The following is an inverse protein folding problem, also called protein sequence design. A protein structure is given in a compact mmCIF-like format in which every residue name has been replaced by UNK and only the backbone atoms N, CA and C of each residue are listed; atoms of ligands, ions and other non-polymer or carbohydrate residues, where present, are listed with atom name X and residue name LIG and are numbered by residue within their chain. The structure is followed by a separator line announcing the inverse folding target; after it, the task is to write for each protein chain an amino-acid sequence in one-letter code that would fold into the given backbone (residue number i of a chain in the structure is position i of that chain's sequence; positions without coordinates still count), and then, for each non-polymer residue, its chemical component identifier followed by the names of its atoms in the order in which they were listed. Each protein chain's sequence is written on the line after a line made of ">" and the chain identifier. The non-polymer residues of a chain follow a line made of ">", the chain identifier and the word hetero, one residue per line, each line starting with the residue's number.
data_IF_781715877962
#
_entry.id   IF_781715877962
#
_cell.length_a   1.000
_cell.length_b   1.000
_cell.length_c   1.000
_cell.angle_alpha   90.00
_cell.angle_beta   90.00
_cell.angle_gamma   90.00
#
_symmetry.space_group_name_H-M   'P 1'
#
loop_
_entity.id
_entity.type
_entity.pdbx_description
1 polymer ?
#
# COMPACT_ATOMS: atom_id res chain seq x y z
N UNK A 1 12.38 2.68 21.94
CA UNK A 1 11.00 2.65 21.74
C UNK A 1 10.70 3.53 20.60
N UNK A 2 11.26 4.57 19.92
CA UNK A 2 10.57 5.05 18.45
C UNK A 2 10.31 4.08 17.80
N UNK A 3 11.45 3.05 17.39
CA UNK A 3 11.20 1.51 16.56
C UNK A 3 10.09 1.05 16.65
N UNK A 4 9.29 0.41 17.59
CA UNK A 4 8.27 -0.27 17.60
C UNK A 4 7.04 0.54 17.48
N UNK A 5 7.33 2.06 18.17
CA UNK A 5 6.10 2.56 17.15
C UNK A 5 5.77 2.36 15.86
N UNK A 6 7.15 2.96 14.89
CA UNK A 6 7.11 3.11 13.84
C UNK A 6 6.99 1.61 13.00
N UNK A 7 7.45 0.59 13.60
CA UNK A 7 6.87 -1.04 13.32
C UNK A 7 5.61 -1.24 13.42
N UNK A 8 4.76 -1.06 14.96
CA UNK A 8 3.22 -0.99 14.76
C UNK A 8 2.67 0.29 13.72
N UNK A 9 2.97 0.80 13.39
CA UNK A 9 2.30 1.48 12.69
C UNK A 9 2.69 1.54 11.12
N UNK A 10 3.61 0.75 10.67
CA UNK A 10 4.37 0.11 9.63
C UNK A 10 3.05 -1.60 9.17
N UNK A 11 2.82 -1.87 10.64
CA UNK A 11 1.61 -2.95 10.52
C UNK A 11 0.31 -2.70 10.44
N UNK A 12 -0.19 -1.64 11.02
CA UNK A 12 -1.04 -0.89 10.66
C UNK A 12 -1.36 -0.69 9.19
N UNK A 13 -0.74 0.01 8.77
CA UNK A 13 -0.76 0.53 7.21
C UNK A 13 -0.06 -0.27 6.45
N UNK A 14 0.23 -2.09 6.74
CA UNK A 14 0.47 -3.04 5.82
C UNK A 14 -0.94 -4.01 5.87
N UNK A 15 -1.73 -3.48 7.28
CA UNK A 15 -3.42 -4.19 7.28
C UNK A 15 -4.20 -3.53 6.13
N UNK A 16 -4.03 -2.00 6.24
CA UNK A 16 -4.94 -1.21 5.33
C UNK A 16 -4.34 -1.69 3.51
N UNK A 17 -3.02 -1.37 3.64
CA UNK A 17 -2.98 -1.81 2.22
C UNK A 17 -3.65 -3.49 1.45
N UNK A 18 -3.44 -4.24 2.27
CA UNK A 18 -3.37 -5.28 2.26
C UNK A 18 -5.23 -5.71 2.10
N UNK A 19 -6.04 -5.03 2.81
CA UNK A 19 -7.72 -5.42 2.85
C UNK A 19 -8.11 -4.11 1.83
N UNK A 20 -7.23 -2.68 1.22
CA UNK A 20 -8.14 -2.49 0.14
C UNK A 20 -7.45 -3.89 -1.25
N UNK A 21 -6.49 -4.18 -1.42
CA UNK A 21 -6.07 -5.30 -2.63
C UNK A 21 -7.10 -6.50 -2.55
N UNK A 22 -7.22 -7.17 -1.53
CA UNK A 22 -7.68 -8.51 -1.45
C UNK A 22 -9.28 -8.19 -0.99
N UNK A 23 -9.67 -7.39 -0.10
CA UNK A 23 -11.38 -7.35 0.32
C UNK A 23 -11.96 -5.80 0.50
N UNK A 24 -11.29 -4.76 -0.29
CA UNK A 24 -11.74 -3.49 -0.28
C UNK A 24 -13.34 -3.65 -0.19
N UNK A 25 -14.19 -4.37 -0.89
CA UNK A 25 -15.78 -4.54 -1.20
C UNK A 25 -16.07 -5.08 0.58
N UNK A 26 -15.64 -6.12 1.76
CA UNK A 26 -15.56 -6.50 2.70
C UNK A 26 -15.04 -5.72 3.63
N UNK A 27 -14.00 -4.58 3.46
CA UNK A 27 -13.74 -3.54 4.32
C UNK A 27 -14.39 -1.96 4.59
N UNK A 28 -14.26 -1.54 5.79
CA UNK A 28 -14.71 -0.68 6.17
C UNK A 28 -14.83 0.59 5.16
N UNK A 29 -13.30 0.56 4.09
CA UNK A 29 -13.41 1.59 3.21
C UNK A 29 -14.62 1.83 2.37
N UNK A 30 -15.39 0.41 1.70
CA UNK A 30 -16.23 0.15 0.33
C UNK A 30 -16.84 1.65 0.69
N UNK A 31 -17.10 2.15 1.71
CA UNK A 31 -17.77 3.52 1.55
C UNK A 31 -17.45 4.06 0.75
N UNK A 32 -15.97 4.39 0.73
CA UNK A 32 -15.07 5.35 0.35
C UNK A 32 -15.36 5.92 -0.94
N UNK A 33 -14.47 7.09 -1.89
CA UNK A 33 -14.58 7.23 -3.40
C UNK A 33 -13.70 6.28 -3.68
N UNK A 34 -14.59 5.48 -4.58
CA UNK A 34 -14.13 4.51 -5.54
C UNK A 34 -13.04 4.39 -6.29
N UNK A 35 -12.93 5.73 -6.78
CA UNK A 35 -11.66 6.18 -7.63
C UNK A 35 -10.56 6.40 -7.03
N UNK A 36 -10.17 6.59 -5.66
CA UNK A 36 -9.24 6.23 -4.90
C UNK A 36 -8.82 5.33 -4.16
N UNK A 37 -9.70 4.58 -3.69
CA UNK A 37 -9.51 3.87 -2.41
C UNK A 37 -9.57 2.40 -2.98
N UNK A 38 -10.62 1.80 -4.33
CA UNK A 38 -10.58 0.88 -5.20
C UNK A 38 -9.30 0.80 -5.65
N UNK A 39 -8.57 -0.27 -5.77
CA UNK A 39 -7.28 -0.98 -6.38
C UNK A 39 -7.95 -1.04 -7.90
N UNK A 40 -9.01 -1.59 -8.08
CA UNK A 40 -9.36 -2.28 -9.21
C UNK A 40 -10.16 -1.19 -10.13
N UNK A 41 -10.09 -0.26 -9.42
CA UNK A 41 -11.03 1.57 -10.27
C UNK A 41 -9.47 2.44 -10.14
N UNK A 42 -8.77 2.62 -9.47
CA UNK A 42 -8.24 3.42 -8.92
C UNK A 42 -6.94 3.41 -10.08
N UNK A 43 -6.12 2.68 -10.29
CA UNK A 43 -5.09 1.80 -10.81
C UNK A 43 -4.98 3.06 -12.38
N UNK A 44 -6.04 3.22 -13.02
CA UNK A 44 -5.87 3.82 -13.82
C UNK A 44 -5.62 5.85 -13.72
N UNK A 45 -5.78 5.77 -12.44
CA UNK A 45 -5.29 7.16 -12.10
C UNK A 45 -4.21 7.62 -12.30
N UNK A 46 -2.90 6.70 -12.62
CA UNK A 46 -1.19 7.62 -12.60
C UNK A 46 -1.66 7.73 -14.59
N UNK A 47 -2.67 7.29 -15.27
CA UNK A 47 -2.70 7.78 -16.42
C UNK A 47 -3.15 8.63 -16.89
N UNK A 48 -3.24 9.21 -18.35
CA UNK A 48 -4.24 10.38 -18.77
C UNK A 48 -5.19 9.76 -19.55
N UNK A 49 -6.47 10.62 -19.22
CA UNK A 49 -7.46 10.46 -20.04
C UNK A 49 -7.34 11.15 -21.61
N UNK A 50 -7.87 10.27 -22.67
CA UNK A 50 -8.57 9.04 -22.69
C UNK A 50 -7.85 7.55 -22.74
N UNK A 51 -8.16 6.83 -22.22
CA UNK A 51 -8.01 5.48 -22.01
C UNK A 51 -7.91 4.07 -22.83
N UNK A 52 -7.48 3.42 -23.19
CA UNK A 52 -6.04 3.81 -23.46
C UNK A 52 -5.91 4.24 -24.80
N UNK A 53 -4.69 5.02 -24.58
CA UNK A 53 -4.28 5.87 -25.93
C UNK A 53 -3.14 5.19 -26.48
N UNK A 54 -3.14 5.41 -28.26
CA UNK A 54 -2.50 4.84 -29.20
C UNK A 54 -1.58 3.99 -28.54
N UNK A 55 -1.35 3.05 -29.31
CA UNK A 55 -0.18 1.74 -29.16
C UNK A 55 0.94 2.53 -30.35
N UNK A 56 2.03 2.50 -29.87
CA UNK A 56 2.91 3.39 -30.14
C UNK A 56 3.87 1.99 -30.54
N UNK A 57 4.91 1.89 -31.18
CA UNK A 57 5.56 0.46 -31.64
C UNK A 57 6.93 1.40 -31.16
N UNK A 58 7.32 0.38 -29.72
CA UNK A 58 8.74 0.33 -29.17
C UNK A 58 9.64 -0.18 -30.01
N UNK A 59 10.66 0.52 -30.77
CA UNK A 59 11.39 -0.34 -31.55
C UNK A 59 12.95 -0.67 -30.70
N UNK A 60 12.86 -0.38 -29.37
CA UNK A 60 14.04 -1.11 -27.98
C UNK A 60 13.60 -2.38 -27.95
N UNK A 61 12.06 -2.55 -27.81
CA UNK A 61 12.07 -3.86 -27.40
C UNK A 61 11.01 -4.26 -28.21
N UNK A 62 11.16 -6.03 -28.61
CA UNK A 62 10.73 -6.50 -29.71
C UNK A 62 9.43 -6.48 -29.32
N UNK A 63 8.60 -6.01 -29.33
CA UNK A 63 7.12 -6.01 -28.96
C UNK A 63 6.22 -4.73 -28.94
N UNK A 64 5.16 -4.93 -29.03
CA UNK A 64 3.73 -3.69 -29.30
C UNK A 64 3.48 -3.50 -28.03
N UNK A 65 3.44 -2.83 -27.25
CA UNK A 65 2.84 -2.65 -25.55
C UNK A 65 2.29 -1.46 -26.24
N UNK A 66 0.53 -1.34 -25.00
CA UNK A 66 -0.36 -0.02 -25.41
C UNK A 66 0.40 0.98 -24.37
N UNK A 67 1.12 1.80 -24.79
CA UNK A 67 1.46 3.46 -24.49
C UNK A 67 0.94 3.74 -23.72
N UNK A 68 0.49 3.97 -22.52
CA UNK A 68 -0.02 4.49 -21.42
C UNK A 68 0.48 6.34 -21.22
N UNK A 69 -0.08 7.72 -21.68
CA UNK A 69 0.51 8.42 -21.27
C UNK A 69 0.51 9.26 -19.45
N UNK A 70 1.24 8.98 -19.20
CA UNK A 70 1.81 9.24 -17.52
C UNK A 70 0.54 10.89 -17.64
N UNK A 71 -0.62 10.53 -16.03
CA UNK A 71 -1.36 11.69 -16.04
C UNK A 71 -0.26 13.13 -15.16
N UNK A 72 0.87 12.79 -14.70
CA UNK A 72 1.85 13.72 -15.22
C UNK A 72 3.29 13.55 -14.30
N UNK A 73 4.49 14.00 -14.40
CA UNK A 73 5.59 13.76 -14.80
C UNK A 73 5.53 12.51 -13.73
N UNK A 74 6.29 10.97 -14.12
CA UNK A 74 6.75 9.97 -12.81
C UNK A 74 4.98 9.20 -12.44
N UNK A 75 3.83 9.51 -12.53
CA UNK A 75 2.84 9.19 -12.27
C UNK A 75 2.66 7.56 -12.16
N UNK A 76 3.34 6.90 -13.04
CA UNK A 76 3.59 5.66 -12.86
C UNK A 76 4.61 4.70 -12.28
N UNK A 77 5.29 5.54 -11.79
CA UNK A 77 6.81 4.85 -10.93
C UNK A 77 7.14 5.77 -9.62
N UNK A 78 8.15 6.82 -10.05
CA UNK A 78 7.77 7.57 -8.72
C UNK A 78 7.09 8.11 -7.61
N UNK A 79 6.01 8.95 -8.37
CA UNK A 79 4.78 9.43 -7.72
C UNK A 79 3.45 8.37 -7.91
N UNK A 80 3.49 7.29 -7.77
CA UNK A 80 2.45 6.34 -7.80
C UNK A 80 1.59 6.47 -6.92
N UNK A 81 2.53 6.40 -5.50
CA UNK A 81 1.75 6.91 -4.10
C UNK A 81 0.60 7.94 -3.97
N UNK A 82 0.37 8.78 -4.85
CA UNK A 82 -0.05 10.09 -5.17
C UNK A 82 -1.71 10.11 -5.70
N UNK A 83 -1.70 8.60 -6.50
CA UNK A 83 -2.47 7.98 -7.49
C UNK A 83 -3.80 7.41 -6.83
N UNK A 84 -2.92 6.61 -5.85
CA UNK A 84 -4.11 5.95 -5.26
C UNK A 84 -4.07 5.54 -3.96
N UNK A 85 -5.56 5.16 -2.94
CA UNK A 85 -4.78 4.56 -1.65
C UNK A 85 -3.91 3.81 -1.08
N UNK A 86 -4.03 2.43 -2.30
CA UNK A 86 -3.12 1.46 -2.25
C UNK A 86 -1.78 1.59 -2.43
N UNK A 87 -1.09 2.55 -2.97
CA UNK A 87 -0.01 3.25 -3.23
C UNK A 87 0.72 3.74 -2.19
N UNK A 88 -0.36 4.97 -2.26
CA UNK A 88 0.12 5.31 -1.00
C UNK A 88 0.38 4.74 0.46
N UNK A 89 -0.49 3.88 0.47
CA UNK A 89 -0.44 3.44 1.97
C UNK A 89 1.14 2.31 1.81
N UNK A 90 1.13 1.32 0.86
CA UNK A 90 2.41 1.03 0.82
C UNK A 90 3.22 2.26 0.84
N UNK A 91 3.55 2.94 0.57
CA UNK A 91 4.86 4.13 0.45
C UNK A 91 4.83 4.51 1.59
N UNK A 92 3.92 4.91 2.80
CA UNK A 92 3.91 5.10 4.06
C UNK A 92 4.39 4.11 5.18
N UNK A 93 4.19 3.19 4.65
CA UNK A 93 4.32 1.61 5.36
C UNK A 93 5.98 2.12 5.53
N UNK A 94 6.35 1.74 4.53
CA UNK A 94 7.94 1.55 3.85
C UNK A 94 8.45 2.87 4.53
N UNK A 95 8.07 4.21 4.57
CA UNK A 95 8.83 5.52 5.18
C UNK A 95 8.95 5.16 7.05
N UNK A 96 7.62 4.34 7.66
CA UNK A 96 8.34 4.00 8.96
C UNK A 96 9.14 2.75 9.14
N UNK A 97 8.73 1.69 8.02
CA UNK A 97 10.17 0.91 8.17
C UNK A 97 11.68 1.38 8.51
N UNK A 98 11.60 2.39 7.41
CA UNK A 98 12.96 3.21 7.15
C UNK A 98 13.21 3.85 8.03
N UNK A 99 12.38 4.29 8.57
CA UNK A 99 13.05 5.64 9.83
C UNK A 99 12.61 4.48 10.97
N UNK A 100 12.29 3.69 11.38
CA UNK A 100 12.24 2.64 12.40
C UNK A 100 13.55 1.98 12.24
N UNK A 101 14.58 1.79 11.34
CA UNK A 101 16.10 1.32 10.57
C UNK A 101 16.80 2.54 11.03
N UNK A 102 16.58 3.55 11.11
CA UNK A 102 17.28 4.90 11.62
C UNK A 102 17.27 5.03 12.44
N UNK A 103 16.36 4.84 12.80
CA UNK A 103 15.94 5.17 15.14
C UNK A 103 16.31 4.24 15.63
N UNK A 104 16.39 3.16 15.07
CA UNK A 104 16.81 1.99 16.30
C UNK A 104 18.02 1.88 16.79
N UNK A 105 17.87 1.45 17.98
CA UNK A 105 18.99 1.65 19.32
C UNK A 105 18.42 0.10 19.79
N UNK A 106 19.27 -0.58 20.49
CA UNK A 106 19.47 -1.82 20.98
C UNK A 106 18.64 -1.61 22.25
N UNK A 107 17.42 -2.06 22.31
CA UNK A 107 17.08 -2.02 23.96
C UNK A 107 17.34 -3.29 25.08
N UNK A 108 17.58 -4.32 24.04
CA UNK A 108 17.94 -5.65 25.52
C UNK A 108 18.58 -6.30 24.10
N UNK A 109 18.97 -7.16 23.37
CA UNK A 109 19.72 -7.67 22.45
C UNK A 109 19.43 -7.49 20.93
N UNK A 110 20.22 -7.25 19.60
CA UNK A 110 19.53 -7.30 18.49
C UNK A 110 18.84 -8.45 17.93
N UNK A 111 19.08 -9.44 18.81
CA UNK A 111 18.39 -11.11 18.59
C UNK A 111 16.62 -11.14 18.92
N UNK A 112 16.73 -10.60 20.24
CA UNK A 112 15.37 -10.42 20.72
C UNK A 112 14.59 -8.91 20.31
N UNK A 113 15.31 -8.26 20.11
CA UNK A 113 14.59 -6.89 19.51
C UNK A 113 14.27 -7.42 17.93
N UNK A 114 14.79 -8.02 17.49
CA UNK A 114 14.17 -8.40 16.18
C UNK A 114 13.16 -9.62 16.12
N UNK A 115 13.27 -10.38 17.07
CA UNK A 115 11.82 -11.17 17.16
C UNK A 115 10.70 -10.23 18.22
N UNK A 116 10.78 -9.24 18.65
CA UNK A 116 10.15 -8.58 19.57
C UNK A 116 8.91 -7.38 18.36
N UNK A 117 10.36 -7.00 17.54
CA UNK A 117 9.68 -6.03 16.31
C UNK A 117 8.96 -7.13 15.19
N UNK A 118 8.95 -7.89 14.93
CA UNK A 118 8.36 -8.83 13.84
C UNK A 118 6.83 -9.36 14.50
N UNK A 119 7.07 -9.58 15.96
CA UNK A 119 6.04 -9.90 16.37
C UNK A 119 5.19 -8.68 17.03
N UNK A 120 5.13 -7.41 17.55
CA UNK A 120 4.63 -5.97 17.38
C UNK A 120 3.98 -6.11 15.77
N UNK A 121 4.92 -5.75 14.90
CA UNK A 121 4.33 -5.56 13.47
C UNK A 121 3.30 -6.74 12.80
N UNK A 122 3.49 -8.31 13.03
CA UNK A 122 2.22 -8.90 12.75
C UNK A 122 1.24 -8.88 13.81
N UNK A 123 1.79 -8.72 15.11
CA UNK A 123 0.11 -8.24 16.18
C UNK A 123 -0.84 -7.33 15.24
N UNK A 124 -0.28 -6.21 15.44
CA UNK A 124 -0.75 -5.05 14.73
C UNK A 124 -1.34 -5.38 14.26
N UNK A 125 -0.74 -6.02 12.66
CA UNK A 125 -1.35 -6.12 11.36
C UNK A 125 -2.94 -7.12 11.47
N UNK A 126 -2.35 -8.11 12.11
CA UNK A 126 -3.53 -8.95 12.32
C UNK A 126 -4.71 -8.61 12.70
N UNK A 127 -4.75 -7.80 13.98
CA UNK A 127 -5.51 -6.65 14.78
C UNK A 127 -6.19 -5.92 13.93
N UNK A 128 -5.79 -5.13 12.91
CA UNK A 128 -6.45 -4.23 11.50
C UNK A 128 -6.70 -5.03 11.03
N UNK A 129 -6.30 -5.72 10.32
CA UNK A 129 -6.93 -6.85 9.21
C UNK A 129 -7.80 -7.16 9.54
N UNK A 130 -7.99 -8.29 10.82
CA UNK A 130 -9.09 -9.11 10.71
C UNK A 130 -10.23 -8.75 11.53
N UNK A 131 -9.70 -7.66 12.36
CA UNK A 131 -10.98 -7.52 13.65
C UNK A 131 -11.55 -5.65 13.49
N UNK A 132 -10.74 -4.99 12.76
CA UNK A 132 -10.68 -3.13 12.45
C UNK A 132 -11.27 -2.92 11.41
N UNK A 133 -10.39 -3.83 10.48
CA UNK A 133 -10.75 -3.32 9.05
C UNK A 133 -11.68 -3.80 8.10
N UNK A 134 -12.24 -5.41 8.48
CA UNK A 134 -12.67 -6.30 7.93
C UNK A 134 -14.38 -6.00 8.55
N UNK A 135 -15.31 -5.91 8.02
CA UNK A 135 -16.63 -5.83 8.01
C UNK A 135 -17.14 -7.03 8.56
N UNK A 136 -17.99 -6.76 9.78
CA UNK A 136 -18.88 -8.13 10.04
C UNK A 136 -19.63 -9.00 9.23
N UNK A 137 -19.60 -10.11 8.86
CA UNK A 137 -20.30 -11.19 8.27
C UNK A 137 -21.44 -10.72 8.86
N UNK A 138 -22.48 -9.97 8.17
CA UNK A 138 -23.98 -10.38 8.55
C UNK A 138 -24.47 -11.67 8.11
N UNK A 139 -24.66 -12.63 9.18
CA UNK A 139 -24.96 -13.49 8.66
C UNK A 139 -26.44 -13.73 7.65
N UNK A 140 -26.85 -13.89 6.56
CA UNK A 140 -28.50 -13.93 6.23
C UNK A 140 -29.23 -14.68 6.84
#
# INVERSE_FOLDING_TARGET
>A
MMSFILIALAGMLNATYEILFVGFNQSIFSNLKADFWNPMKSWKNKWASPYPQKTIPYWWYFGFYPRYKEKFPHSSTMFVWLTDAWHLFKALMLVCIMLAIVSYSVVFNPFVDFILLYVTFTFVFTIFFEYIFRKPITKL
#
